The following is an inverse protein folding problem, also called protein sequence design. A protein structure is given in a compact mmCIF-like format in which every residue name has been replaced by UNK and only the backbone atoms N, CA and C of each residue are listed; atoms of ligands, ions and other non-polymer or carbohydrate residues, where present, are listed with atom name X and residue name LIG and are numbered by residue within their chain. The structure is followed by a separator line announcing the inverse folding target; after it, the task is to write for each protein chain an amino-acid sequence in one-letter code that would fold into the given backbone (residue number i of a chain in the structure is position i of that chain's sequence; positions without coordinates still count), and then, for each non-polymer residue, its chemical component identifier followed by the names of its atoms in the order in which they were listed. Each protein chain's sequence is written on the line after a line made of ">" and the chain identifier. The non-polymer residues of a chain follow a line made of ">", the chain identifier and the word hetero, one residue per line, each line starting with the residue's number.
data_IF_703899129893
#
_entry.id   IF_703899129893
#
_cell.length_a   1.000
_cell.length_b   1.000
_cell.length_c   1.000
_cell.angle_alpha   90.00
_cell.angle_beta   90.00
_cell.angle_gamma   90.00
#
_symmetry.space_group_name_H-M   'P 1'
#
loop_
_entity.id
_entity.type
_entity.pdbx_description
1 polymer ?
#
# COMPACT_ATOMS: atom_id res chain seq x y z
N UNK A 1 -9.30 2.40 -40.79
CA UNK A 1 -9.51 0.83 -40.11
C UNK A 1 -9.49 1.33 -38.39
N UNK A 2 -10.09 1.43 -37.94
CA UNK A 2 -10.24 2.19 -35.81
C UNK A 2 -9.54 0.70 -35.73
N UNK A 3 -8.14 0.42 -34.97
CA UNK A 3 -7.94 -0.15 -34.46
C UNK A 3 -8.40 -0.69 -33.00
N UNK A 4 -8.50 -1.89 -32.47
CA UNK A 4 -9.13 -2.43 -31.85
C UNK A 4 -8.28 -1.54 -30.60
N UNK A 5 -9.11 -1.03 -29.27
CA UNK A 5 -8.43 -0.51 -28.08
C UNK A 5 -7.58 -1.11 -27.81
N UNK A 6 -6.42 -1.78 -27.12
CA UNK A 6 -5.47 -2.21 -26.43
C UNK A 6 -6.19 -2.17 -24.99
N UNK A 7 -6.06 -3.67 -24.28
CA UNK A 7 -6.64 -3.90 -23.02
C UNK A 7 -5.72 -4.64 -21.88
N UNK A 8 -5.32 -3.72 -20.88
CA UNK A 8 -5.15 -4.18 -19.69
C UNK A 8 -5.36 -5.55 -18.72
N UNK A 9 -5.68 -6.30 -18.59
CA UNK A 9 -5.76 -6.99 -17.24
C UNK A 9 -5.24 -6.92 -16.22
N UNK A 10 -5.61 -6.27 -15.31
CA UNK A 10 -5.17 -5.70 -13.81
C UNK A 10 -4.93 -6.65 -12.94
N UNK A 11 -4.53 -7.66 -12.59
CA UNK A 11 -4.87 -8.68 -11.04
C UNK A 11 -4.63 -7.80 -9.54
N UNK A 12 -5.39 -7.51 -9.04
CA UNK A 12 -5.59 -6.36 -8.24
C UNK A 12 -6.60 -7.16 -6.86
N UNK A 13 -6.47 -6.36 -5.86
CA UNK A 13 -7.92 -7.16 -4.43
C UNK A 13 -8.92 -6.27 -5.31
N UNK A 14 -10.06 -6.40 -4.45
CA UNK A 14 -11.24 -5.94 -3.92
C UNK A 14 -10.91 -4.13 -3.91
N UNK A 15 -11.85 -3.47 -4.60
CA UNK A 15 -11.92 -1.89 -4.42
C UNK A 15 -12.37 -1.41 -2.80
N UNK A 16 -11.18 -1.55 -1.52
CA UNK A 16 -11.37 -1.35 -0.39
C UNK A 16 -10.41 -0.49 -0.27
N UNK A 17 -11.03 0.80 0.56
CA UNK A 17 -9.76 1.56 1.11
C UNK A 17 -8.48 0.96 1.32
N UNK A 18 -7.02 1.62 1.33
CA UNK A 18 -6.46 1.22 1.30
C UNK A 18 -5.56 1.70 0.39
N UNK A 19 -3.74 0.94 0.64
CA UNK A 19 -2.43 1.91 -0.19
C UNK A 19 -2.72 1.13 -1.56
N UNK A 20 -3.07 -0.35 -1.35
CA UNK A 20 -2.96 -1.28 -2.96
C UNK A 20 -3.91 -0.69 -3.37
N UNK A 21 -5.57 -0.60 -3.61
CA UNK A 21 -6.54 0.50 -4.19
C UNK A 21 -5.90 1.62 -4.73
N UNK A 22 -5.22 2.29 -3.87
CA UNK A 22 -4.80 3.64 -4.29
C UNK A 22 -3.35 3.62 -5.30
N UNK A 23 -2.64 2.66 -4.92
CA UNK A 23 -1.69 1.98 -6.29
C UNK A 23 -2.32 1.69 -7.77
N UNK A 24 -3.76 0.84 -7.41
CA UNK A 24 -4.62 0.50 -8.77
C UNK A 24 -5.10 1.44 -9.46
N UNK A 25 -5.76 2.50 -8.55
CA UNK A 25 -6.05 4.05 -8.96
C UNK A 25 -4.74 4.75 -10.24
N UNK A 26 -3.79 4.66 -9.60
CA UNK A 26 -2.46 5.27 -10.22
C UNK A 26 -2.30 4.70 -11.52
N UNK A 27 -2.33 3.23 -11.31
CA UNK A 27 -1.91 2.58 -12.81
C UNK A 27 -2.91 2.93 -13.48
N UNK A 28 -4.13 2.60 -13.29
CA UNK A 28 -5.30 3.45 -14.27
C UNK A 28 -5.45 4.49 -15.02
N UNK A 29 -4.47 5.40 -14.08
CA UNK A 29 -4.79 6.97 -14.51
C UNK A 29 -3.58 6.89 -15.66
N UNK A 30 -2.48 6.37 -15.33
CA UNK A 30 -1.52 5.65 -16.50
C UNK A 30 -1.75 5.53 -18.12
N UNK A 31 -2.80 3.87 -17.49
CA UNK A 31 -2.61 3.41 -19.00
C UNK A 31 -3.86 4.40 -19.55
N UNK A 32 -4.50 5.07 -18.84
CA UNK A 32 -5.78 5.71 -19.52
C UNK A 32 -5.07 6.97 -20.10
N UNK A 33 -3.84 7.49 -19.86
CA UNK A 33 -3.16 8.16 -20.47
C UNK A 33 -2.48 7.78 -22.13
N UNK A 34 -2.59 6.50 -22.20
CA UNK A 34 -2.04 5.95 -23.16
C UNK A 34 -3.12 4.88 -24.21
N UNK A 35 -4.06 5.28 -23.62
CA UNK A 35 -5.72 5.04 -24.42
C UNK A 35 -5.60 3.55 -24.40
N UNK A 36 -5.15 2.70 -22.82
CA UNK A 36 -5.33 0.99 -23.12
C UNK A 36 -6.54 1.41 -22.20
N UNK A 37 -7.11 0.49 -22.10
CA UNK A 37 -8.54 0.15 -21.64
C UNK A 37 -8.08 -0.83 -20.20
N UNK A 38 -8.02 -0.53 -19.05
CA UNK A 38 -8.01 -1.64 -18.15
C UNK A 38 -9.36 -2.21 -17.91
N UNK A 39 -8.93 -3.59 -17.60
CA UNK A 39 -10.16 -4.88 -17.31
C UNK A 39 -9.53 -5.04 -15.96
N UNK A 40 -10.23 -5.50 -14.85
CA UNK A 40 -9.34 -6.14 -13.28
C UNK A 40 -10.04 -7.11 -13.45
N UNK A 41 -9.25 -8.14 -12.51
CA UNK A 41 -9.47 -9.58 -11.62
C UNK A 41 -9.06 -9.50 -10.22
N UNK A 42 -9.73 -10.20 -9.58
CA UNK A 42 -9.09 -10.42 -7.97
C UNK A 42 -9.94 -11.98 -7.60
N UNK A 43 -8.98 -12.20 -7.00
CA UNK A 43 -9.67 -13.29 -6.07
C UNK A 43 -10.60 -13.15 -5.04
N UNK A 44 -12.09 -13.37 -5.22
CA UNK A 44 -13.23 -13.59 -4.04
C UNK A 44 -13.26 -13.96 -2.79
N UNK A 45 -12.94 -13.61 -1.83
CA UNK A 45 -12.64 -13.76 -0.84
C UNK A 45 -14.36 -15.04 -0.26
N UNK A 46 -13.75 -15.97 0.23
CA UNK A 46 -15.02 -16.88 0.37
C UNK A 46 -15.52 -16.76 1.49
N UNK A 47 -15.06 -15.76 2.61
CA UNK A 47 -15.59 -15.05 3.86
C UNK A 47 -17.14 -14.01 3.19
N UNK A 48 -16.98 -13.41 2.05
CA UNK A 48 -17.54 -12.40 0.62
C UNK A 48 -18.44 -13.04 0.05
N UNK A 49 -18.21 -14.02 -0.92
CA UNK A 49 -18.64 -14.97 -1.96
C UNK A 49 -18.42 -16.33 -1.70
N UNK A 50 -19.17 -16.83 -0.60
CA UNK A 50 -19.00 -18.16 -0.68
C UNK A 50 -19.60 -18.86 -1.80
N UNK A 51 -20.64 -18.20 -2.54
CA UNK A 51 -20.67 -18.84 -3.91
C UNK A 51 -20.04 -19.44 -5.12
N UNK A 52 -18.64 -18.16 -4.81
CA UNK A 52 -17.54 -18.33 -6.06
C UNK A 52 -17.18 -19.42 -6.34
N UNK A 53 -16.74 -19.67 -4.48
CA UNK A 53 -15.85 -20.72 -4.52
C UNK A 53 -16.32 -22.31 -4.17
N UNK A 54 -15.49 -23.29 -4.35
CA UNK A 54 -15.72 -24.90 -3.88
C UNK A 54 -15.07 -24.91 -2.76
N UNK A 55 -15.28 -25.08 -1.57
CA UNK A 55 -14.62 -25.74 -0.30
C UNK A 55 -14.20 -27.32 -0.45
N UNK A 56 -13.68 -27.70 0.23
CA UNK A 56 -13.82 -28.90 0.71
C UNK A 56 -14.66 -29.96 1.06
N UNK A 57 -15.34 -29.70 1.33
CA UNK A 57 -16.70 -30.27 1.72
C UNK A 57 -17.68 -30.35 1.06
N UNK A 58 -17.58 -29.14 -0.09
CA UNK A 58 -18.62 -29.20 -1.61
C UNK A 58 -17.84 -29.92 -2.74
N UNK A 59 -16.64 -30.46 -2.81
CA UNK A 59 -15.93 -31.00 -3.75
C UNK A 59 -17.25 -31.89 -4.32
N UNK A 60 -17.90 -32.94 -3.27
CA UNK A 60 -18.57 -33.95 -4.24
C UNK A 60 -20.00 -33.46 -4.71
N UNK A 61 -20.04 -32.54 -4.70
CA UNK A 61 -21.22 -31.67 -5.39
C UNK A 61 -21.19 -31.69 -7.11
N UNK A 62 -20.06 -31.64 -7.87
CA UNK A 62 -20.20 -31.17 -8.70
C UNK A 62 -19.92 -30.06 -9.71
N UNK A 63 -19.99 -28.99 -8.71
CA UNK A 63 -20.07 -27.73 -8.65
C UNK A 63 -18.39 -27.29 -9.12
N UNK A 64 -18.20 -25.94 -9.69
CA UNK A 64 -17.15 -25.25 -10.00
C UNK A 64 -16.88 -24.04 -9.48
N UNK A 65 -15.55 -23.33 -9.51
CA UNK A 65 -15.77 -22.26 -8.59
C UNK A 65 -16.03 -21.23 -10.01
N UNK A 66 -16.92 -20.12 -9.65
CA UNK A 66 -17.60 -19.19 -10.50
C UNK A 66 -16.96 -18.04 -10.64
N UNK A 67 -17.27 -17.46 -11.30
CA UNK A 67 -16.82 -15.54 -11.68
C UNK A 67 -17.84 -14.96 -11.43
N UNK A 68 -18.17 -13.77 -10.78
CA UNK A 68 -18.70 -12.23 -11.00
C UNK A 68 -18.22 -11.41 -11.41
N UNK A 69 -19.04 -10.70 -12.54
CA UNK A 69 -18.86 -9.88 -13.32
C UNK A 69 -19.93 -8.49 -12.42
N UNK A 70 -18.78 -7.16 -12.59
CA UNK A 70 -19.21 -6.31 -12.12
C UNK A 70 -18.44 -4.80 -12.79
N UNK A 71 -18.61 -3.85 -11.79
CA UNK A 71 -18.06 -2.14 -12.37
C UNK A 71 -17.26 -2.04 -11.29
N UNK A 72 -16.00 -1.68 -11.30
CA UNK A 72 -14.23 -1.12 -10.25
C UNK A 72 -14.23 -0.01 -10.60
N UNK A 73 -13.07 0.50 -9.95
CA UNK A 73 -12.16 1.34 -9.97
C UNK A 73 -12.73 2.41 -11.00
N UNK A 74 -13.89 3.25 -11.09
CA UNK A 74 -14.50 4.34 -11.71
C UNK A 74 -14.94 3.53 -13.36
N UNK A 75 -16.20 3.04 -12.85
CA UNK A 75 -16.60 2.10 -14.06
C UNK A 75 -15.95 1.38 -15.00
N UNK A 76 -15.04 0.58 -14.82
CA UNK A 76 -14.21 -0.23 -15.19
C UNK A 76 -14.91 -1.37 -15.62
N UNK A 77 -14.75 -2.63 -15.96
CA UNK A 77 -14.99 -4.16 -16.56
C UNK A 77 -14.22 -4.84 -14.97
N UNK A 78 -14.87 -5.40 -14.29
CA UNK A 78 -14.42 -6.21 -13.03
C UNK A 78 -14.68 -7.27 -12.89
N UNK A 79 -13.70 -8.54 -12.41
CA UNK A 79 -14.45 -10.12 -12.09
C UNK A 79 -13.50 -10.20 -11.13
N UNK A 80 -14.61 -10.56 -9.78
CA UNK A 80 -14.25 -11.24 -8.99
C UNK A 80 -14.27 -13.01 -9.05
N UNK A 81 -13.12 -13.33 -9.09
CA UNK A 81 -13.25 -15.03 -9.30
C UNK A 81 -12.85 -15.98 -8.03
N UNK A 82 -13.59 -17.47 -8.06
CA UNK A 82 -13.75 -18.09 -7.06
C UNK A 82 -12.42 -18.90 -7.08
N UNK A 83 -12.29 -19.77 -6.17
CA UNK A 83 -11.43 -20.89 -6.29
C UNK A 83 -11.82 -22.24 -5.64
N UNK A 84 -10.91 -22.96 -6.33
CA UNK A 84 -10.99 -24.39 -5.39
C UNK A 84 -10.36 -24.19 -4.16
N UNK A 85 -10.69 -25.14 -3.18
CA UNK A 85 -10.15 -25.20 -1.91
C UNK A 85 -10.23 -23.68 -0.87
N UNK A 86 -10.70 -22.75 -0.99
CA UNK A 86 -10.62 -21.91 -0.50
C UNK A 86 -10.07 -21.39 0.68
N UNK A 87 -9.75 -22.68 1.35
CA UNK A 87 -8.89 -22.99 2.65
C UNK A 87 -7.85 -23.12 2.34
N UNK A 88 -7.04 -23.05 1.55
CA UNK A 88 -6.13 -23.26 1.30
C UNK A 88 -5.33 -22.09 0.53
N UNK A 89 -4.87 -20.72 0.80
CA UNK A 89 -4.20 -19.67 0.17
C UNK A 89 -3.73 -19.79 -1.01
N UNK A 90 -3.11 -20.30 -1.41
CA UNK A 90 -2.16 -21.02 -2.67
C UNK A 90 -3.03 -21.20 -3.54
N UNK A 91 -4.29 -21.54 -3.33
CA UNK A 91 -5.13 -21.87 -4.71
C UNK A 91 -5.78 -21.05 -5.14
N UNK A 92 -5.76 -19.49 -4.54
CA UNK A 92 -6.50 -18.34 -4.66
C UNK A 92 -5.26 -17.40 -6.01
N UNK A 93 -4.12 -18.58 -6.29
CA UNK A 93 -3.25 -17.63 -7.37
C UNK A 93 -2.90 -18.34 -8.44
N UNK A 94 -3.92 -19.65 -8.08
CA UNK A 94 -4.02 -20.77 -9.68
C UNK A 94 -4.71 -20.68 -10.89
N UNK A 95 -4.11 -20.57 -12.02
CA UNK A 95 -4.83 -19.96 -13.52
C UNK A 95 -5.42 -20.91 -13.97
N UNK A 96 -6.89 -20.61 -12.92
CA UNK A 96 -7.97 -21.69 -13.17
C UNK A 96 -8.87 -20.83 -14.66
N UNK A 97 -9.64 -22.04 -14.98
CA UNK A 97 -10.68 -21.49 -16.40
C UNK A 97 -11.12 -20.26 -16.42
N UNK A 98 -12.05 -19.37 -15.48
CA UNK A 98 -11.93 -18.84 -15.28
C UNK A 98 -10.85 -17.16 -15.61
N UNK A 99 -9.69 -16.93 -14.76
CA UNK A 99 -9.06 -16.57 -15.27
C UNK A 99 -8.15 -16.36 -16.40
N UNK A 100 -7.66 -17.50 -17.15
CA UNK A 100 -7.03 -17.68 -18.48
C UNK A 100 -8.38 -17.57 -19.62
N UNK A 101 -9.78 -17.48 -19.19
CA UNK A 101 -10.54 -16.89 -20.09
C UNK A 101 -10.62 -15.01 -19.96
N UNK A 102 -10.26 -14.47 -18.92
CA UNK A 102 -9.62 -13.25 -18.84
C UNK A 102 -8.69 -13.12 -19.35
N UNK A 103 -7.18 -13.77 -19.36
CA UNK A 103 -5.85 -13.46 -19.62
C UNK A 103 -5.84 -13.83 -21.04
N UNK A 104 -6.69 -14.04 -21.59
CA UNK A 104 -6.66 -14.50 -23.21
C UNK A 104 -7.40 -13.13 -23.76
N UNK A 105 -8.44 -12.43 -23.15
CA UNK A 105 -9.43 -11.42 -23.42
C UNK A 105 -8.32 -9.86 -23.77
N UNK A 106 -7.39 -9.93 -22.47
CA UNK A 106 -5.95 -9.05 -22.78
C UNK A 106 -5.32 -9.05 -23.26
N UNK A 107 -4.59 -7.72 -24.09
CA UNK A 107 -2.90 -7.94 -24.12
C UNK A 107 -1.71 -7.71 -23.48
N UNK A 108 -2.10 -7.09 -22.35
CA UNK A 108 -1.54 -6.69 -21.51
C UNK A 108 -1.80 -7.24 -20.33
N UNK A 109 -0.29 -7.53 -19.38
CA UNK A 109 -1.19 -7.99 -17.79
C UNK A 109 -0.08 -7.73 -16.93
N UNK A 110 -0.81 -6.81 -15.99
CA UNK A 110 -0.10 -6.30 -15.18
C UNK A 110 -0.54 -6.45 -13.33
N UNK A 111 0.04 -6.84 -12.33
CA UNK A 111 -0.40 -7.54 -11.38
C UNK A 111 0.11 -5.66 -10.33
N UNK A 112 -0.93 -4.99 -9.61
CA UNK A 112 -0.78 -4.23 -8.47
C UNK A 112 -1.20 -4.57 -7.14
N UNK A 113 -0.42 -5.12 -6.47
CA UNK A 113 -0.74 -5.70 -5.04
C UNK A 113 -0.02 -5.45 -4.25
N UNK A 114 -0.04 -5.97 -2.98
CA UNK A 114 0.59 -6.10 -1.67
C UNK A 114 1.44 -7.24 -1.80
N UNK A 115 1.69 -8.09 -2.01
CA UNK A 115 2.42 -9.02 -2.45
C UNK A 115 2.60 -9.74 -3.96
N UNK A 116 3.19 -10.19 -4.17
CA UNK A 116 3.79 -10.80 -5.89
C UNK A 116 2.72 -11.66 -6.35
N UNK A 117 2.44 -12.20 -5.53
CA UNK A 117 1.27 -13.73 -6.09
C UNK A 117 0.11 -13.50 -6.87
N UNK A 118 -0.48 -12.20 -6.80
CA UNK A 118 -0.84 -11.98 -7.88
C UNK A 118 -0.89 -12.16 -9.59
N UNK A 119 0.40 -12.06 -9.38
CA UNK A 119 0.98 -12.19 -10.80
C UNK A 119 1.16 -13.85 -11.09
N UNK A 120 0.98 -14.55 -10.18
CA UNK A 120 1.64 -16.04 -10.70
C UNK A 120 1.20 -16.73 -11.81
N UNK A 121 -1.02 -16.09 -12.33
CA UNK A 121 -1.28 -16.59 -13.22
C UNK A 121 -0.70 -16.36 -14.58
N UNK A 122 0.26 -15.24 -14.80
CA UNK A 122 1.12 -14.82 -15.64
C UNK A 122 2.16 -15.60 -15.99
N UNK A 123 3.09 -15.89 -15.06
CA UNK A 123 3.92 -16.65 -14.12
C UNK A 123 4.03 -18.00 -15.12
N UNK A 124 2.77 -18.82 -14.58
CA UNK A 124 2.56 -19.82 -14.85
C UNK A 124 2.30 -20.28 -16.27
N UNK A 125 1.84 -19.12 -17.27
CA UNK A 125 1.15 -19.46 -19.01
C UNK A 125 2.82 -18.66 -19.34
N UNK A 126 3.41 -18.67 -18.65
CA UNK A 126 4.88 -17.86 -19.80
C UNK A 126 4.53 -16.56 -20.50
N UNK A 127 3.75 -15.84 -19.72
CA UNK A 127 3.16 -14.56 -20.74
C UNK A 127 4.03 -13.16 -19.75
N UNK A 128 4.40 -12.57 -20.66
CA UNK A 128 4.68 -11.73 -20.25
C UNK A 128 3.82 -10.24 -19.19
N UNK A 129 4.73 -9.81 -18.14
CA UNK A 129 3.80 -9.20 -17.43
C UNK A 129 4.63 -7.98 -16.13
N UNK A 130 4.23 -7.34 -15.73
CA UNK A 130 4.61 -6.07 -14.85
C UNK A 130 3.67 -6.33 -13.65
N UNK A 131 4.62 -6.58 -12.43
CA UNK A 131 3.99 -6.28 -10.85
C UNK A 131 4.20 -5.30 -10.29
N UNK A 132 3.38 -4.65 -10.24
CA UNK A 132 3.78 -3.29 -9.19
C UNK A 132 3.43 -4.16 -7.67
N UNK A 133 4.46 -4.44 -6.43
CA UNK A 133 4.62 -4.97 -5.62
C UNK A 133 4.92 -3.87 -4.12
N UNK A 134 4.06 -4.15 -3.46
CA UNK A 134 4.32 -2.87 -1.91
C UNK A 134 5.10 -3.62 -1.06
N UNK A 135 5.21 -5.20 -0.82
CA UNK A 135 5.93 -6.06 0.59
C UNK A 135 5.93 -7.44 -0.30
N UNK A 136 7.03 -8.24 0.18
CA UNK A 136 6.98 -9.81 0.37
C UNK A 136 6.09 -10.02 1.08
N UNK A 137 5.55 -11.22 0.21
CA UNK A 137 4.44 -12.02 1.05
C UNK A 137 4.70 -12.11 2.37
N UNK A 138 5.44 -12.65 2.89
CA UNK A 138 6.25 -13.15 4.59
C UNK A 138 5.66 -11.99 5.33
N UNK A 139 6.28 -10.76 4.37
CA UNK A 139 6.05 -9.46 5.78
C UNK A 139 4.61 -8.72 5.68
N UNK A 140 4.21 -9.08 4.82
CA UNK A 140 2.54 -8.85 4.95
C UNK A 140 1.85 -9.44 5.72
N UNK A 141 2.18 -10.59 6.09
CA UNK A 141 1.50 -11.99 6.93
C UNK A 141 1.71 -11.90 8.27
N UNK A 142 3.18 -11.48 8.51
CA UNK A 142 4.00 -11.94 9.76
C UNK A 142 2.77 -11.68 10.97
N UNK A 143 2.14 -10.25 10.72
CA UNK A 143 1.42 -10.38 11.69
C UNK A 143 0.20 -10.56 12.25
N UNK A 144 -0.98 -11.16 11.13
CA UNK A 144 -2.11 -11.78 10.72
C UNK A 144 -1.87 -13.40 11.41
N UNK A 145 -0.45 -13.83 11.34
CA UNK A 145 -0.81 -15.32 11.68
C UNK A 145 -0.53 -15.21 13.25
N UNK A 146 -0.46 -14.35 13.89
CA UNK A 146 -0.30 -14.33 15.16
C UNK A 146 -1.69 -14.45 16.01
N UNK A 147 -2.63 -13.98 15.26
CA UNK A 147 -3.94 -13.98 15.20
C UNK A 147 -4.97 -15.98 14.88
N UNK A 148 -4.22 -16.41 14.38
CA UNK A 148 -4.85 -17.43 13.94
C UNK A 148 -4.87 -18.85 15.05
N UNK A 149 -5.74 -19.30 15.15
CA UNK A 149 -6.48 -20.52 15.72
C UNK A 149 -4.85 -21.75 15.81
N UNK A 150 -4.58 -22.24 16.73
CA UNK A 150 -3.53 -23.37 16.51
C UNK A 150 -3.81 -24.06 15.72
N UNK A 151 -5.52 -24.96 14.97
CA UNK A 151 -5.21 -25.65 13.79
C UNK A 151 -4.56 -24.91 12.33
N UNK A 152 -5.24 -23.83 12.46
CA UNK A 152 -5.21 -22.98 11.04
C UNK A 152 -3.44 -22.59 11.03
N UNK A 153 -3.00 -22.31 12.25
CA UNK A 153 -1.13 -21.72 12.63
C UNK A 153 -0.36 -23.29 11.98
N UNK A 154 -1.21 -24.87 12.72
CA UNK A 154 -0.37 -25.61 11.70
C UNK A 154 -0.19 -26.20 10.39
N UNK A 155 -1.52 -25.97 9.72
CA UNK A 155 -1.58 -25.82 8.65
C UNK A 155 -0.94 -24.71 7.66
N UNK A 156 -1.35 -23.48 8.29
CA UNK A 156 0.02 -22.61 7.38
C UNK A 156 1.62 -22.84 7.97
N UNK A 157 1.88 -23.44 8.48
CA UNK A 157 3.61 -23.69 9.09
C UNK A 157 3.65 -24.93 8.11
N UNK A 158 2.72 -25.99 8.11
CA UNK A 158 3.29 -27.09 7.41
C UNK A 158 2.68 -27.19 5.84
N UNK A 159 1.62 -26.24 5.53
CA UNK A 159 1.66 -26.56 3.87
C UNK A 159 1.47 -25.28 3.02
N UNK A 160 0.56 -24.15 3.55
CA UNK A 160 -0.13 -23.06 3.18
C UNK A 160 1.70 -22.13 3.16
N UNK A 161 2.32 -21.82 3.99
CA UNK A 161 3.36 -21.02 4.40
C UNK A 161 4.82 -21.49 3.09
N UNK A 162 5.04 -22.60 3.37
CA UNK A 162 6.21 -23.35 2.42
C UNK A 162 5.57 -23.20 0.84
N UNK A 163 4.59 -23.68 0.60
CA UNK A 163 4.19 -23.42 -0.73
C UNK A 163 3.76 -22.34 -1.23
N UNK A 164 3.29 -21.24 -0.19
CA UNK A 164 3.08 -19.77 -0.98
C UNK A 164 4.59 -18.91 -0.89
N UNK A 165 6.19 -19.26 0.14
CA UNK A 165 6.76 -19.25 -0.43
C UNK A 165 7.53 -19.68 -1.38
N UNK A 166 7.24 -20.78 -2.09
CA UNK A 166 8.08 -21.13 -3.27
C UNK A 166 7.25 -21.23 -4.93
N UNK A 167 5.63 -20.21 -4.55
CA UNK A 167 5.03 -19.84 -5.56
C UNK A 167 5.63 -18.03 -5.76
N UNK A 168 6.02 -17.80 -4.60
CA UNK A 168 6.38 -16.05 -4.62
C UNK A 168 7.60 -16.15 -5.51
N UNK A 169 8.87 -17.28 -4.90
CA UNK A 169 10.04 -17.45 -5.70
C UNK A 169 9.80 -17.60 -7.22
N UNK A 170 8.74 -18.49 -7.48
CA UNK A 170 8.62 -18.60 -9.18
C UNK A 170 8.12 -17.35 -9.75
N UNK A 171 7.00 -16.59 -9.57
CA UNK A 171 6.45 -15.30 -9.56
C UNK A 171 8.07 -14.37 -9.96
N UNK A 172 8.70 -14.03 -8.57
CA UNK A 172 9.60 -12.87 -8.67
C UNK A 172 11.26 -13.63 -9.82
N UNK A 173 11.15 -15.07 -10.18
CA UNK A 173 11.79 -15.64 -10.90
C UNK A 173 11.90 -15.40 -12.37
N UNK A 174 10.45 -15.33 -12.80
CA UNK A 174 9.78 -15.48 -14.08
C UNK A 174 10.58 -14.89 -15.17
N UNK A 175 11.20 -15.13 -16.23
CA UNK A 175 11.94 -14.41 -16.76
C UNK A 175 11.20 -13.46 -17.73
N UNK A 176 9.90 -13.49 -17.86
CA UNK A 176 9.02 -12.58 -18.83
C UNK A 176 8.17 -12.23 -18.02
N UNK A 177 8.76 -11.65 -16.36
CA UNK A 177 8.19 -10.89 -15.63
C UNK A 177 9.21 -9.71 -15.42
N UNK A 178 8.55 -8.60 -15.17
CA UNK A 178 9.43 -7.23 -14.45
C UNK A 178 8.34 -6.76 -13.28
N UNK A 179 9.02 -6.84 -12.25
CA UNK A 179 8.78 -6.54 -10.87
C UNK A 179 8.98 -4.77 -10.78
N UNK A 180 8.21 -4.52 -10.23
CA UNK A 180 8.21 -2.76 -9.48
C UNK A 180 8.31 -3.03 -8.46
N UNK A 181 9.32 -2.48 -7.53
CA UNK A 181 9.22 -2.35 -6.09
C UNK A 181 8.29 -0.90 -6.03
N UNK A 182 7.38 -1.05 -4.54
CA UNK A 182 7.02 0.04 -4.49
C UNK A 182 7.73 1.32 -2.94
N UNK A 183 8.95 0.55 -2.97
CA UNK A 183 10.20 1.30 -2.37
C UNK A 183 11.68 0.06 -2.16
N UNK A 184 12.61 1.20 -2.10
CA UNK A 184 13.87 0.97 -2.22
C UNK A 184 14.01 -0.45 -1.28
N UNK A 185 13.51 -0.38 -0.18
CA UNK A 185 13.32 -1.05 1.16
C UNK A 185 12.49 -2.37 0.67
N UNK A 186 11.56 -2.38 -0.13
CA UNK A 186 10.36 -3.65 -0.76
C UNK A 186 11.30 -4.50 -2.36
N UNK A 187 12.10 -3.47 -2.67
CA UNK A 187 13.18 -3.98 -3.85
C UNK A 187 14.57 -4.75 -3.01
N UNK A 188 14.91 -4.54 -1.50
CA UNK A 188 15.66 -5.20 -1.29
C UNK A 188 15.35 -6.86 -0.54
N UNK A 189 13.97 -6.33 -0.26
CA UNK A 189 13.14 -7.46 0.49
C UNK A 189 12.74 -8.74 -0.50
N UNK A 190 12.68 -7.86 -1.26
CA UNK A 190 12.15 -9.40 -2.37
C UNK A 190 13.08 -9.65 -3.66
N UNK A 191 14.60 -9.29 -2.92
CA UNK A 191 15.76 -9.67 -3.94
C UNK A 191 16.11 -10.79 -3.01
N UNK A 192 16.22 -10.39 -1.84
CA UNK A 192 16.18 -11.72 -0.91
C UNK A 192 15.36 -13.18 -1.03
N UNK A 193 14.57 -12.92 -1.14
CA UNK A 193 13.43 -13.97 -1.52
C UNK A 193 13.54 -14.19 -3.12
N UNK A 194 14.40 -13.76 -4.02
CA UNK A 194 14.62 -14.34 -5.40
C UNK A 194 15.43 -14.98 -5.37
N UNK A 195 16.55 -14.23 -4.37
CA UNK A 195 18.19 -14.74 -4.72
C UNK A 195 18.80 -14.06 -5.72
N UNK A 196 18.52 -12.53 -5.96
CA UNK A 196 18.93 -11.66 -6.98
C UNK A 196 18.40 -10.38 -6.96
N UNK A 197 19.49 -9.28 -7.07
CA UNK A 197 18.83 -8.09 -6.78
C UNK A 197 17.66 -7.63 -7.48
N UNK A 198 16.42 -6.45 -7.35
CA UNK A 198 15.50 -5.98 -7.60
C UNK A 198 15.98 -4.35 -8.21
N UNK A 199 15.83 -4.56 -9.32
CA UNK A 199 16.71 -2.99 -9.58
C UNK A 199 15.34 -1.46 -9.61
N UNK A 200 13.91 -2.28 -10.17
CA UNK A 200 13.04 -1.77 -10.54
C UNK A 200 12.39 -0.75 -9.33
N UNK A 201 12.26 0.44 -9.06
CA UNK A 201 11.57 0.90 -7.89
C UNK A 201 10.51 2.14 -8.70
N UNK A 202 9.59 1.70 -8.62
CA UNK A 202 8.13 2.91 -8.80
C UNK A 202 7.85 3.37 -7.40
N UNK A 203 7.97 4.66 -6.92
CA UNK A 203 7.36 4.99 -5.47
C UNK A 203 5.79 5.44 -6.44
N UNK A 204 4.86 5.87 -5.02
CA UNK A 204 3.98 5.81 -5.61
C UNK A 204 3.64 7.91 -5.51
N UNK A 205 3.78 8.17 -6.78
CA UNK A 205 3.44 9.51 -7.16
C UNK A 205 2.48 10.24 -6.11
N UNK A 206 2.71 11.54 -5.59
CA UNK A 206 1.95 12.46 -5.02
C UNK A 206 1.47 13.47 -5.84
N UNK A 207 0.05 13.73 -5.40
CA UNK A 207 -0.70 14.64 -6.90
C UNK A 207 -0.61 15.76 -5.98
N UNK A 208 0.25 16.61 -6.62
CA UNK A 208 0.52 17.95 -5.97
C UNK A 208 -0.35 19.15 -6.25
N UNK A 209 -1.67 18.81 -7.01
CA UNK A 209 -2.95 19.52 -7.56
C UNK A 209 -3.41 19.48 -5.99
N UNK A 210 -3.60 18.20 -5.52
CA UNK A 210 -4.20 18.17 -3.74
C UNK A 210 -3.51 18.49 -2.42
N UNK A 211 -2.28 17.69 -2.33
CA UNK A 211 -1.42 17.97 -1.57
C UNK A 211 -0.19 18.80 -1.63
N UNK A 212 -0.49 19.85 -1.01
CA UNK A 212 0.65 21.08 -1.45
C UNK A 212 0.38 21.82 0.13
N UNK A 213 1.22 22.97 0.29
CA UNK A 213 1.46 23.62 1.52
C UNK A 213 0.28 24.51 1.14
N UNK A 214 -0.23 24.90 2.28
CA UNK A 214 -1.36 26.03 2.56
C UNK A 214 -0.45 27.00 3.92
N UNK A 215 -1.21 28.02 3.55
CA UNK A 215 -0.81 28.88 4.85
C UNK A 215 -2.00 28.67 6.22
N UNK A 216 -1.48 28.13 7.30
CA UNK A 216 -2.34 27.61 8.26
C UNK A 216 -1.96 28.65 9.53
N UNK A 217 -3.11 28.69 10.39
CA UNK A 217 -3.42 29.41 11.50
C UNK A 217 -2.04 28.76 12.60
N UNK A 218 -1.11 29.22 13.28
CA UNK A 218 -0.76 28.75 14.34
C UNK A 218 -1.53 28.46 15.52
N UNK A 219 -1.65 26.99 15.76
CA UNK A 219 -2.25 26.70 16.90
C UNK A 219 -1.55 25.65 17.40
N UNK A 220 -1.76 25.28 18.65
CA UNK A 220 -1.22 24.18 19.56
C UNK A 220 -0.35 22.99 18.81
N UNK A 221 0.49 22.39 19.70
CA UNK A 221 0.97 21.10 18.57
C UNK A 221 0.27 20.12 18.19
N UNK A 222 -0.32 20.08 17.14
CA UNK A 222 -0.72 19.40 16.17
C UNK A 222 0.29 18.16 15.56
N UNK A 223 -0.27 16.93 16.11
CA UNK A 223 0.55 15.49 15.96
C UNK A 223 -0.42 14.69 14.76
N UNK A 224 0.19 14.31 13.84
CA UNK A 224 -1.05 13.73 12.92
C UNK A 224 -0.41 12.26 12.28
N UNK A 225 -1.61 10.98 12.16
CA UNK A 225 -1.55 9.72 11.61
C UNK A 225 -2.94 9.63 10.77
N UNK A 226 -2.40 9.29 9.73
CA UNK A 226 -3.15 8.86 8.91
C UNK A 226 -2.95 6.87 8.38
N UNK A 227 -4.21 6.21 8.18
CA UNK A 227 -4.08 4.80 8.17
C UNK A 227 -5.20 3.79 9.34
N UNK A 228 -5.38 3.03 8.91
CA UNK A 228 -5.75 1.74 9.94
C UNK A 228 -5.40 1.26 10.75
N UNK A 229 -5.76 1.97 11.81
CA UNK A 229 -5.13 1.86 13.63
C UNK A 229 -5.32 0.61 13.66
N UNK A 230 -6.43 0.25 13.47
CA UNK A 230 -6.78 -1.26 13.87
C UNK A 230 -6.13 -2.44 13.65
N UNK A 231 -4.89 -2.21 12.66
CA UNK A 231 -4.02 -2.92 12.16
C UNK A 231 -2.66 -2.95 13.06
N UNK A 232 -2.90 -4.27 13.73
CA UNK A 232 -1.41 -4.02 14.59
C UNK A 232 0.14 -3.87 14.33
N UNK A 233 0.09 -4.06 12.87
CA UNK A 233 1.38 -3.77 12.12
C UNK A 233 1.77 -1.75 12.46
N UNK A 234 0.46 -1.02 12.43
CA UNK A 234 0.56 0.17 13.04
C UNK A 234 1.03 0.72 14.03
N UNK A 235 1.04 -0.24 15.11
CA UNK A 235 1.31 -0.18 16.49
C UNK A 235 0.94 1.58 17.13
N UNK A 236 0.05 1.76 17.35
CA UNK A 236 -0.47 2.76 17.44
C UNK A 236 -0.31 3.25 19.09
N UNK A 237 -0.35 1.83 19.89
CA UNK A 237 0.04 1.64 21.07
C UNK A 237 1.02 2.75 21.64
N UNK A 238 2.20 2.46 20.78
CA UNK A 238 3.35 3.57 20.89
C UNK A 238 2.74 4.69 20.63
N UNK A 239 2.00 5.02 19.75
CA UNK A 239 1.70 6.64 19.62
C UNK A 239 0.99 7.18 20.44
N UNK A 240 -0.13 6.24 21.36
CA UNK A 240 -0.31 6.49 22.69
C UNK A 240 0.06 7.05 23.78
N UNK A 241 1.41 6.00 23.96
CA UNK A 241 2.42 6.06 25.18
C UNK A 241 2.98 7.36 24.72
N UNK A 242 3.40 8.07 23.35
CA UNK A 242 4.01 9.13 23.23
C UNK A 242 2.95 10.48 23.87
N UNK A 243 2.04 10.15 23.23
CA UNK A 243 0.91 11.05 23.28
C UNK A 243 0.97 11.24 24.87
N UNK A 244 0.88 10.04 25.79
CA UNK A 244 0.40 10.33 27.30
C UNK A 244 1.74 11.11 28.05
N UNK A 245 3.21 10.77 27.17
CA UNK A 245 4.33 11.62 27.92
C UNK A 245 4.13 12.78 27.80
N UNK A 246 3.99 13.53 26.37
CA UNK A 246 4.05 15.09 26.22
C UNK A 246 2.84 15.00 26.93
N UNK A 247 1.95 14.95 27.02
CA UNK A 247 0.86 15.79 27.72
C UNK A 247 1.59 15.49 29.12
N UNK A 248 1.76 14.57 30.38
CA UNK A 248 2.36 14.71 31.49
C UNK A 248 3.87 15.66 31.40
N UNK A 249 4.40 16.13 30.54
CA UNK A 249 5.41 17.31 30.46
C UNK A 249 4.38 18.59 30.44
N UNK A 250 3.21 18.29 30.11
CA UNK A 250 2.53 19.85 30.11
C UNK A 250 2.78 20.64 28.87
N UNK A 251 3.11 19.45 27.75
CA UNK A 251 2.72 19.91 26.32
C UNK A 251 1.73 20.44 25.79
N UNK A 252 1.33 21.56 24.88
CA UNK A 252 0.00 21.79 24.44
C UNK A 252 0.11 20.79 23.23
N UNK A 253 -0.66 19.53 23.35
CA UNK A 253 -0.44 18.56 22.35
C UNK A 253 -1.90 18.29 21.76
N UNK A 254 -2.14 18.12 20.45
CA UNK A 254 -3.29 17.95 20.51
C UNK A 254 -3.14 16.51 19.49
N UNK A 255 -3.53 15.39 19.10
CA UNK A 255 -3.22 14.13 18.53
C UNK A 255 -4.42 14.29 17.59
N UNK A 256 -4.46 13.92 16.09
CA UNK A 256 -5.22 13.80 15.04
C UNK A 256 -5.12 12.46 14.37
N UNK A 257 -6.24 11.61 14.39
CA UNK A 257 -6.16 9.92 14.19
C UNK A 257 -7.00 10.32 12.96
N UNK A 258 -6.78 9.69 11.61
CA UNK A 258 -7.87 9.49 10.19
C UNK A 258 -7.49 8.17 10.15
N UNK A 259 -9.03 7.70 9.48
CA UNK A 259 -8.60 6.36 8.39
C UNK A 259 -9.42 5.39 9.06
N UNK A 260 -9.99 5.12 10.72
CA UNK A 260 -10.99 4.12 10.88
C UNK A 260 -12.45 4.76 11.06
N UNK A 261 -13.26 4.26 11.33
CA UNK A 261 -14.84 5.00 11.25
C UNK A 261 -15.20 4.70 12.97
N UNK A 262 -14.70 3.84 13.72
CA UNK A 262 -14.80 3.49 14.68
C UNK A 262 -13.60 3.48 16.04
N UNK A 263 -13.81 4.16 16.98
CA UNK A 263 -12.73 4.48 17.76
C UNK A 263 -13.45 3.63 19.18
N UNK A 264 -14.19 2.64 19.40
CA UNK A 264 -14.05 2.32 20.22
C UNK A 264 -13.12 1.38 20.26
N UNK A 265 -12.55 0.37 19.46
CA UNK A 265 -11.21 0.10 20.21
C UNK A 265 -9.71 0.59 20.52
N UNK A 266 -10.15 2.23 20.65
CA UNK A 266 -9.34 2.87 21.46
C UNK A 266 -9.79 3.34 22.41
N UNK A 267 -11.24 3.55 22.95
CA UNK A 267 -11.38 4.64 23.86
C UNK A 267 -10.89 3.83 25.21
N UNK A 268 -11.16 2.46 25.29
CA UNK A 268 -10.97 2.47 26.83
C UNK A 268 -9.33 2.32 26.85
N UNK A 269 -8.04 2.05 26.01
CA UNK A 269 -7.06 2.96 26.17
C UNK A 269 -6.64 4.82 26.28
N UNK A 270 -7.86 4.73 25.60
CA UNK A 270 -7.52 6.59 25.84
C UNK A 270 -7.71 6.74 27.45
N UNK A 271 -8.90 6.39 28.16
CA UNK A 271 -9.36 6.72 29.16
C UNK A 271 -7.93 6.09 29.98
N UNK A 272 -7.42 5.03 30.04
CA UNK A 272 -7.16 4.76 31.00
C UNK A 272 -5.48 5.62 31.24
N UNK A 273 -4.99 5.91 30.02
CA UNK A 273 -3.87 7.12 29.79
C UNK A 273 -4.36 8.29 30.21
N UNK A 274 -5.73 8.71 30.48
CA UNK A 274 -6.00 10.22 30.69
C UNK A 274 -6.03 11.24 29.57
N UNK A 275 -5.79 10.45 28.26
CA UNK A 275 -5.80 11.43 27.10
C UNK A 275 -6.40 11.32 26.13
N UNK A 276 -7.83 10.79 26.15
CA UNK A 276 -9.00 10.91 25.38
C UNK A 276 -9.37 12.47 25.07
N UNK A 277 -9.13 13.51 25.80
CA UNK A 277 -9.65 15.03 25.32
C UNK A 277 -8.64 15.39 24.38
N UNK A 278 -7.25 14.57 24.29
CA UNK A 278 -6.21 15.47 23.39
C UNK A 278 -6.57 14.31 22.00
N UNK A 279 -7.82 13.49 21.75
CA UNK A 279 -7.28 12.80 20.56
C UNK A 279 -8.61 13.56 19.56
N UNK A 280 -8.58 13.74 18.41
CA UNK A 280 -9.32 14.26 17.71
C UNK A 280 -9.18 12.71 16.41
N UNK A 281 -10.18 12.49 16.16
CA UNK A 281 -10.60 11.37 15.32
C UNK A 281 -11.59 11.76 14.15
N UNK A 282 -11.00 11.54 13.47
CA UNK A 282 -11.44 11.65 11.78
C UNK A 282 -12.49 10.09 11.40
N UNK A 283 -13.06 9.90 10.52
CA UNK A 283 -13.47 8.70 9.48
C UNK A 283 -12.19 8.64 8.28
N UNK A 284 -12.51 7.83 7.42
CA UNK A 284 -11.33 7.89 6.20
C UNK A 284 -11.93 9.00 5.33
N UNK A 285 -10.98 10.06 5.24
CA UNK A 285 -11.47 11.02 4.24
C UNK A 285 -11.21 10.85 3.41
N UNK A 286 -11.52 11.89 2.10
CA UNK A 286 -11.25 12.24 1.08
C UNK A 286 -10.23 12.89 0.24
N UNK A 287 -9.27 12.43 -0.63
CA UNK A 287 -8.10 12.99 -0.61
C UNK A 287 -7.80 15.04 -0.34
N UNK A 288 -9.11 15.55 -0.92
CA UNK A 288 -8.99 16.75 -0.52
C UNK A 288 -8.90 17.17 1.25
N UNK A 289 -9.89 16.53 2.03
CA UNK A 289 -10.21 16.25 2.85
C UNK A 289 -8.80 16.44 3.73
N UNK A 290 -8.12 14.87 3.45
CA UNK A 290 -6.92 14.42 3.60
C UNK A 290 -6.06 15.43 3.95
N UNK A 291 -5.80 16.13 2.55
CA UNK A 291 -4.81 17.44 2.57
C UNK A 291 -4.98 18.53 3.59
N UNK A 292 -6.19 18.82 3.85
CA UNK A 292 -6.66 20.14 4.44
C UNK A 292 -6.29 19.63 6.39
N UNK A 293 -6.26 18.47 6.46
CA UNK A 293 -6.13 18.31 7.57
C UNK A 293 -4.41 18.03 7.92
N UNK A 294 -3.82 17.39 6.85
CA UNK A 294 -2.68 17.19 6.99
C UNK A 294 -1.46 18.80 6.86
N UNK A 295 -2.24 19.83 6.30
CA UNK A 295 -1.50 21.04 6.22
C UNK A 295 -1.75 21.64 7.24
N UNK A 296 -2.43 21.45 8.78
CA UNK A 296 -2.94 21.47 10.12
C UNK A 296 -1.94 21.03 10.63
N UNK A 297 -1.22 20.00 10.10
CA UNK A 297 -0.06 19.17 11.26
C UNK A 297 1.60 19.92 11.26
N UNK A 298 1.68 20.29 12.64
CA UNK A 298 3.34 19.98 12.94
C UNK A 298 4.56 19.08 13.03
N UNK A 299 3.42 18.20 12.77
CA UNK A 299 4.09 16.63 12.56
C UNK A 299 3.34 15.70 12.30
N UNK A 300 3.96 15.02 11.06
CA UNK A 300 2.92 13.60 10.66
C UNK A 300 3.95 12.45 11.63
N UNK A 301 3.27 11.70 12.28
CA UNK A 301 4.15 10.24 12.73
C UNK A 301 3.46 8.98 12.35
N UNK A 302 4.61 8.47 12.37
CA UNK A 302 4.54 6.37 11.65
C UNK A 302 5.24 6.11 13.03
N UNK A 303 4.29 5.36 14.08
CA UNK A 303 4.71 4.53 14.79
C UNK A 303 5.20 2.97 14.70
N UNK A 304 5.05 2.64 13.42
CA UNK A 304 4.77 1.76 12.34
C UNK A 304 5.72 0.27 12.59
N UNK A 305 5.31 -1.00 13.31
CA UNK A 305 6.64 -2.06 13.55
C UNK A 305 7.22 -2.50 12.08
N UNK A 306 5.97 -2.01 10.77
CA UNK A 306 6.81 -2.61 9.63
C UNK A 306 5.50 -1.92 8.47
N UNK A 307 6.29 -0.79 7.44
CA UNK A 307 5.75 -0.80 6.28
C UNK A 307 6.56 -0.36 5.11
N UNK A 308 5.76 -1.10 4.08
CA UNK A 308 6.36 -0.76 2.67
C UNK A 308 6.47 0.58 1.88
N UNK A 309 6.10 1.33 2.43
CA UNK A 309 6.36 2.83 2.01
C UNK A 309 5.86 3.62 3.09
N UNK A 310 4.44 3.68 3.07
CA UNK A 310 3.46 4.49 4.12
C UNK A 310 3.08 5.60 3.35
N UNK A 311 2.24 5.52 2.30
CA UNK A 311 1.41 6.69 1.36
C UNK A 311 1.13 7.86 1.85
N UNK A 312 0.39 7.92 3.01
CA UNK A 312 0.02 9.20 3.62
C UNK A 312 1.20 10.06 4.33
N UNK A 313 2.60 9.42 4.21
CA UNK A 313 3.03 10.06 4.96
C UNK A 313 4.09 11.01 3.71
N UNK A 314 4.21 10.82 2.85
CA UNK A 314 4.54 11.17 1.83
C UNK A 314 3.31 12.31 1.01
N UNK A 315 2.56 11.96 0.97
CA UNK A 315 0.75 12.82 1.09
C UNK A 315 1.32 14.47 2.60
N UNK A 316 1.94 14.14 3.73
CA UNK A 316 2.38 15.21 4.70
C UNK A 316 3.65 15.68 4.13
N UNK A 317 4.03 14.93 3.33
CA UNK A 317 5.80 15.44 3.39
C UNK A 317 5.41 16.89 2.16
N UNK A 318 4.14 16.38 1.45
CA UNK A 318 3.89 17.57 0.46
C UNK A 318 3.09 18.43 0.70
N UNK A 319 2.37 18.64 1.54
CA UNK A 319 1.82 19.31 2.64
C UNK A 319 2.17 19.91 3.18
N UNK A 320 3.93 19.84 3.13
CA UNK A 320 5.17 20.66 4.11
C UNK A 320 4.81 20.29 6.03
N UNK A 321 4.30 18.73 6.06
CA UNK A 321 4.60 18.19 7.13
C UNK A 321 5.35 17.56 7.49
N UNK A 322 6.72 17.71 8.09
CA UNK A 322 7.54 16.97 9.10
C UNK A 322 7.49 15.30 9.59
N UNK A 323 8.38 14.27 9.00
CA UNK A 323 7.90 13.19 9.85
C UNK A 323 8.67 12.74 10.62
N UNK A 324 7.89 12.21 11.89
CA UNK A 324 8.50 11.49 12.66
C UNK A 324 8.37 9.98 12.95
N UNK A 325 9.43 9.05 12.47
CA UNK A 325 9.21 7.78 12.17
C UNK A 325 10.26 6.59 12.75
N UNK A 326 9.14 5.72 13.64
CA UNK A 326 10.07 4.50 13.37
C UNK A 326 11.03 4.04 12.20
N UNK A 327 12.22 2.86 12.28
CA UNK A 327 12.89 2.49 11.89
C UNK A 327 11.90 1.07 11.38
N UNK A 328 10.84 1.37 10.77
CA UNK A 328 9.82 0.50 9.89
C UNK A 328 10.31 -0.29 8.75
N UNK A 329 11.30 0.03 7.97
CA UNK A 329 11.39 -0.20 6.48
C UNK A 329 10.95 1.02 5.45
N UNK A 330 10.05 0.88 4.69
CA UNK A 330 9.97 2.34 3.22
C UNK A 330 10.15 3.17 4.19
N UNK A 331 9.93 4.24 5.13
CA UNK A 331 10.06 5.51 5.24
C UNK A 331 11.50 5.97 5.92
N UNK A 332 12.40 4.71 5.90
CA UNK A 332 13.42 5.34 5.71
C UNK A 332 14.62 5.65 4.97
N UNK A 333 13.87 5.56 3.65
CA UNK A 333 14.25 6.38 2.15
C UNK A 333 13.98 7.31 2.10
N UNK A 334 13.13 8.17 2.83
CA UNK A 334 12.76 9.64 2.67
C UNK A 334 12.60 10.23 3.98
N UNK A 335 12.16 9.82 5.42
CA UNK A 335 12.81 9.91 6.41
C UNK A 335 14.00 10.50 6.63
N UNK A 336 14.81 11.33 6.43
CA UNK A 336 16.01 11.61 6.07
C UNK A 336 16.49 12.21 7.30
N UNK A 337 17.37 12.27 8.13
CA UNK A 337 17.76 12.89 9.72
C UNK A 337 18.19 14.31 9.53
N UNK A 338 17.45 15.39 9.92
CA UNK A 338 17.67 17.05 10.06
C UNK A 338 17.48 17.27 8.61
N UNK A 339 16.67 16.57 7.57
CA UNK A 339 16.87 16.91 6.29
C UNK A 339 15.06 16.74 6.13
N UNK A 340 14.35 16.17 6.20
CA UNK A 340 13.13 15.90 6.28
C UNK A 340 12.12 15.37 7.52
N UNK A 341 12.67 14.81 8.15
CA UNK A 341 12.03 14.38 9.87
C UNK A 341 13.30 13.99 10.48
N UNK A 342 12.60 12.83 11.23
CA UNK A 342 13.19 12.43 12.31
C UNK A 342 12.66 10.71 12.41
N UNK A 343 13.95 9.84 12.22
CA UNK A 343 13.86 8.39 12.76
C UNK A 343 14.22 8.06 14.23
N UNK A 344 13.40 7.44 14.72
CA UNK A 344 13.47 6.85 16.48
C UNK A 344 13.31 5.60 16.16
N UNK A 345 13.61 5.03 17.22
CA UNK A 345 12.98 3.23 17.96
C UNK A 345 12.06 3.27 18.27
N UNK A 346 11.45 2.17 18.48
CA UNK A 346 9.88 1.69 18.74
C UNK A 346 10.29 1.93 20.36
N UNK A 347 10.37 3.40 20.84
CA UNK A 347 10.25 3.70 22.13
C UNK A 347 9.61 4.86 22.40
N UNK A 348 8.57 5.12 23.42
CA UNK A 348 7.42 6.36 23.57
C UNK A 348 8.43 7.64 23.69
N UNK A 349 9.38 7.09 24.70
CA UNK A 349 9.88 8.10 24.87
C UNK A 349 11.13 8.79 23.99
N UNK A 350 11.57 8.37 23.39
CA UNK A 350 12.20 8.60 21.79
C UNK A 350 11.71 9.66 20.80
N UNK A 351 10.33 8.92 20.74
CA UNK A 351 9.31 9.55 19.93
C UNK A 351 8.91 11.14 20.54
N UNK A 352 8.45 10.57 21.71
CA UNK A 352 8.12 12.09 22.15
C UNK A 352 8.98 13.02 22.40
N UNK A 353 10.01 13.19 22.49
CA UNK A 353 11.17 13.81 22.56
C UNK A 353 11.90 14.33 21.30
N UNK A 354 11.62 13.38 19.78
CA UNK A 354 11.59 13.48 18.45
C UNK A 354 10.63 14.68 17.94
N UNK A 355 9.02 14.38 18.91
CA UNK A 355 8.11 15.58 18.01
C UNK A 355 8.21 16.69 18.92
N UNK A 356 8.41 16.32 20.49
CA UNK A 356 8.64 17.61 20.91
C UNK A 356 9.90 18.65 20.41
N UNK A 357 10.77 18.54 20.06
CA UNK A 357 12.09 18.75 19.64
C UNK A 357 11.74 19.33 18.08
N UNK A 358 10.62 18.90 16.80
CA UNK A 358 9.92 19.52 16.13
C UNK A 358 8.84 20.79 16.12
N UNK A 359 8.42 20.02 17.16
CA UNK A 359 6.88 21.53 17.55
C UNK A 359 7.52 22.48 18.03
N UNK A 360 7.74 22.26 18.92
CA UNK A 360 8.72 23.38 19.94
C UNK A 360 9.80 24.49 19.05
N UNK A 361 10.20 23.47 18.04
CA UNK A 361 11.30 24.62 17.31
C UNK A 361 10.65 25.07 15.68
N UNK A 362 10.30 26.12 15.71
CA UNK A 362 9.70 26.74 14.60
C UNK A 362 10.77 27.07 13.14
N UNK A 363 11.62 27.53 13.51
CA UNK A 363 12.70 27.11 12.35
C UNK A 363 13.30 25.68 12.38
N UNK A 364 13.42 25.04 13.02
CA UNK A 364 13.52 23.40 12.33
C UNK A 364 12.47 22.93 12.10
N UNK A 365 11.29 23.00 12.67
CA UNK A 365 10.12 22.57 11.48
C UNK A 365 10.24 23.33 10.12
N UNK A 366 10.12 24.28 9.97
CA UNK A 366 10.22 25.01 8.66
C UNK A 366 11.15 24.17 7.62
N UNK A 367 12.64 23.87 8.30
CA UNK A 367 13.73 23.64 7.43
C UNK A 367 13.51 22.50 6.83
N UNK A 368 12.79 21.52 8.27
CA UNK A 368 12.24 20.08 7.65
C UNK A 368 11.49 19.87 6.33
N UNK A 369 10.11 20.77 6.68
CA UNK A 369 9.33 21.28 5.76
C UNK A 369 9.28 21.62 4.48
N UNK A 370 10.48 22.35 4.31
CA UNK A 370 11.34 22.24 2.96
C UNK A 370 11.96 21.52 2.54
N UNK A 371 12.60 20.81 3.27
CA UNK A 371 13.28 19.41 2.80
C UNK A 371 12.62 18.05 2.40
N UNK A 372 11.35 18.06 3.19
CA UNK A 372 10.52 17.41 2.64
C UNK A 372 9.76 17.52 1.22
N UNK A 373 9.45 18.91 1.08
CA UNK A 373 9.03 19.12 -0.27
C UNK A 373 10.38 18.90 -1.64
N UNK A 374 11.18 19.65 -1.43
CA UNK A 374 12.30 18.78 -2.32
C UNK A 374 12.12 17.75 -2.60
N UNK A 375 12.38 16.87 -1.20
CA UNK A 375 12.25 15.25 -1.13
C UNK A 375 11.25 14.47 -2.67
N UNK A 376 10.12 15.26 -2.07
CA UNK A 376 8.78 14.65 -2.92
C UNK A 376 9.04 15.28 -4.36
N UNK A 377 9.51 16.27 -4.75
CA UNK A 377 9.31 17.23 -5.90
C UNK A 377 10.58 16.06 -6.74
N UNK A 378 11.14 16.05 -6.08
CA UNK A 378 13.20 15.15 -6.91
C UNK A 378 12.83 13.85 -7.32
N UNK A 379 11.40 12.84 -5.87
CA UNK A 379 11.23 11.80 -6.25
C UNK A 379 10.03 11.23 -6.51
N UNK A 380 8.83 11.72 -5.98
CA UNK A 380 7.80 11.21 -5.71
C UNK A 380 6.34 12.28 -6.33
N UNK A 381 7.20 12.58 -8.18
CA UNK A 381 6.25 13.59 -8.59
C UNK A 381 5.68 12.42 -9.50
N UNK A 382 4.25 12.93 -10.14
CA UNK A 382 3.70 12.30 -11.17
C UNK A 382 4.66 11.98 -12.19
N UNK A 383 5.54 12.71 -12.82
CA UNK A 383 6.27 12.94 -14.08
C UNK A 383 7.45 11.65 -14.04
N UNK A 384 7.83 12.12 -13.11
CA UNK A 384 8.48 10.62 -12.30
C UNK A 384 7.95 9.19 -12.35
N UNK A 385 7.11 9.30 -11.97
CA UNK A 385 6.52 8.08 -11.81
C UNK A 385 5.41 7.74 -13.74
N UNK A 386 5.46 8.67 -14.16
CA UNK A 386 5.04 8.30 -15.92
C UNK A 386 6.35 7.62 -16.50
N UNK A 387 7.23 8.06 -16.31
CA UNK A 387 8.65 8.44 -17.33
C UNK A 387 8.83 6.78 -17.06
N UNK A 388 8.87 6.05 -15.43
CA UNK A 388 9.42 4.95 -14.93
C UNK A 388 8.23 3.91 -15.34
N UNK A 389 7.09 4.05 -15.32
CA UNK A 389 5.77 3.12 -15.75
C UNK A 389 6.04 2.63 -16.91
N UNK A 390 6.24 4.28 -17.99
CA UNK A 390 6.30 3.60 -19.54
C UNK A 390 7.61 3.10 -20.04
N UNK A 391 8.86 3.30 -19.38
CA UNK A 391 9.66 2.55 -19.64
C UNK A 391 9.87 1.40 -19.70
N UNK A 392 9.18 0.71 -18.83
CA UNK A 392 9.44 -0.62 -17.72
C UNK A 392 7.64 -0.68 -18.58
N UNK A 393 6.71 -0.44 -18.89
CA UNK A 393 6.07 -1.16 -19.99
C UNK A 393 6.08 -1.17 -21.39
N UNK A 394 7.12 -0.36 -22.11
CA UNK A 394 7.61 -0.71 -23.14
C UNK A 394 9.01 -1.68 -23.37
N UNK A 395 9.73 -1.99 -22.55
CA UNK A 395 10.57 -2.85 -22.20
C UNK A 395 10.01 -4.73 -21.80
N UNK A 396 8.54 -4.27 -21.44
CA UNK A 396 7.61 -5.31 -21.22
C UNK A 396 7.15 -5.86 -22.27
N UNK A 397 6.87 -4.73 -23.03
CA UNK A 397 5.94 -4.74 -24.72
C UNK A 397 6.54 -4.54 -25.58
N UNK A 398 7.91 -4.51 -25.91
CA UNK A 398 8.15 -3.54 -26.89
C UNK A 398 7.75 -3.95 -28.38
N UNK A 399 7.06 -4.89 -28.81
CA UNK A 399 6.41 -5.19 -30.01
C UNK A 399 4.84 -4.66 -30.18
N UNK A 400 4.41 -3.95 -29.21
CA UNK A 400 2.77 -3.84 -29.19
C UNK A 400 2.66 -1.95 -29.58
N UNK A 401 2.08 -1.36 -30.06
CA UNK A 401 1.88 -0.39 -30.38
C UNK A 401 0.95 0.99 -29.44
N UNK A 402 2.38 0.81 -28.45
CA UNK A 402 2.20 1.74 -27.32
C UNK A 402 2.89 3.08 -28.00
N UNK A 403 1.90 4.02 -27.77
CA UNK A 403 2.07 5.42 -28.19
C UNK A 403 2.33 6.08 -26.84
N UNK A 404 3.61 6.19 -26.89
CA UNK A 404 4.68 6.83 -25.49
C UNK A 404 4.21 8.75 -26.05
N UNK A 405 3.65 9.33 -25.88
CA UNK A 405 3.88 10.63 -26.26
C UNK A 405 5.28 11.24 -25.76
N UNK A 406 5.66 11.53 -26.23
CA UNK A 406 7.43 12.04 -26.19
C UNK A 406 7.57 13.21 -25.02
N UNK A 407 7.52 12.75 -23.36
CA UNK A 407 7.88 13.60 -22.47
C UNK A 407 9.02 14.68 -22.92
N UNK A 408 8.56 15.63 -23.38
CA UNK A 408 9.40 16.83 -22.97
C UNK A 408 8.89 17.59 -22.03
#
# INVERSE_FOLDING_TARGET
>A
MSGARLKALISTIEPIDGGVPTMTRCITGLLRELDIEPVYAWYAPWSQHPSLSVPLFALPSGRHPGALEQRAYGNHEAHALGSWLPELEFTHYLPRRAWRERIASCQLHLSVTGNPLCALPYARLGLPFLAWVATPWEADRANRVRGFSLPRRLLDQGLNGPMLRRLERQVLRAPEGRILALSQYTADALGQVAGRPMADVLLMPVDSAIYRPEPTAVVPWRIGFAGRYADPRKNIDLLLGCLQLLHQRGAPVELHLAGEKDLSLLQPQLRQRGIEPLVRCHPPLAPPELAQLLQTLDVFVIPSHQEGLCIAALEAMACATPVVSTRCGGPQQYVLEERTGQLVGSDPQAMANAIAAIASNRPRRERLAQGALRWISDHASTASARSTFHRQLKATWPHLPIHLAEAL
#
